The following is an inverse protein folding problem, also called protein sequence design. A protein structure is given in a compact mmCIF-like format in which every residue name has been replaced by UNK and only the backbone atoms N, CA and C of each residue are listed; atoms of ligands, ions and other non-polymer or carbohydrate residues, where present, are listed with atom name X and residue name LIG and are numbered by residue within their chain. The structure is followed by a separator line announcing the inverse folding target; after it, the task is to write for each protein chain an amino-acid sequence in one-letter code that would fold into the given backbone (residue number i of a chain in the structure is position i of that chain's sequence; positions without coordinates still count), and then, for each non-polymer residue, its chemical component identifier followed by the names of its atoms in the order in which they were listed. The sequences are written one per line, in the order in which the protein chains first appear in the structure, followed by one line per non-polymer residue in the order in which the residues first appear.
data_IF_342541115256
#
_entry.id   IF_342541115256
#
_cell.length_a   1.000
_cell.length_b   1.000
_cell.length_c   1.000
_cell.angle_alpha   90.00
_cell.angle_beta   90.00
_cell.angle_gamma   90.00
#
_symmetry.space_group_name_H-M   'P 1'
#
loop_
_entity.id
_entity.type
_entity.pdbx_description
1 polymer ?
#
# COMPACT_ATOMS: atom_id res chain seq x y z
N UNK A 1 12.44 -42.98 -18.02
CA UNK A 1 11.50 -42.26 -17.00
C UNK A 1 12.01 -41.09 -17.12
N UNK A 2 10.84 -39.85 -17.73
CA UNK A 2 11.71 -38.53 -18.36
C UNK A 2 11.01 -37.74 -16.57
N UNK A 3 11.57 -36.72 -15.99
CA UNK A 3 11.36 -35.85 -15.24
C UNK A 3 10.36 -34.41 -15.88
N UNK A 4 9.11 -34.80 -15.16
CA UNK A 4 8.17 -33.83 -15.46
C UNK A 4 8.84 -32.35 -14.72
N UNK A 5 9.19 -31.72 -15.86
CA UNK A 5 9.74 -30.18 -15.21
C UNK A 5 8.23 -29.66 -14.94
N UNK A 6 7.76 -28.80 -13.96
CA UNK A 6 6.79 -27.93 -13.43
C UNK A 6 7.83 -26.95 -13.98
N UNK A 7 7.03 -26.23 -14.89
CA UNK A 7 7.20 -24.86 -15.26
C UNK A 7 5.90 -23.98 -14.66
N UNK A 8 7.07 -23.15 -13.59
CA UNK A 8 6.18 -21.85 -13.40
C UNK A 8 5.38 -20.81 -14.55
N UNK A 9 4.54 -20.35 -14.47
CA UNK A 9 3.97 -19.26 -15.03
C UNK A 9 4.51 -18.00 -14.54
N UNK A 10 5.18 -17.82 -16.08
CA UNK A 10 5.98 -16.37 -16.27
C UNK A 10 5.00 -15.48 -16.18
N UNK A 11 4.73 -14.52 -15.70
CA UNK A 11 4.40 -13.45 -16.23
C UNK A 11 4.56 -12.56 -16.98
N UNK A 12 3.99 -12.05 -18.33
CA UNK A 12 4.37 -11.37 -19.27
C UNK A 12 5.24 -10.18 -18.34
N UNK A 13 6.57 -9.92 -19.46
CA UNK A 13 7.43 -8.68 -19.00
C UNK A 13 7.04 -7.45 -19.32
N UNK A 14 5.77 -7.06 -18.67
CA UNK A 14 4.96 -5.82 -18.92
C UNK A 14 3.91 -5.92 -18.41
N UNK A 15 3.60 -5.52 -17.05
CA UNK A 15 2.59 -5.08 -16.28
C UNK A 15 1.95 -4.17 -15.92
N UNK A 16 1.28 -3.37 -16.95
CA UNK A 16 1.13 -1.74 -16.71
C UNK A 16 0.19 -1.90 -15.46
N UNK A 17 0.38 -0.66 -15.05
CA UNK A 17 -1.08 -0.32 -14.09
C UNK A 17 -2.20 0.37 -14.70
N UNK A 18 -3.29 -0.41 -15.01
CA UNK A 18 -4.40 0.31 -15.48
C UNK A 18 -5.47 0.97 -15.00
N UNK A 19 -6.06 2.02 -15.32
CA UNK A 19 -6.76 2.59 -14.53
C UNK A 19 -8.43 2.28 -15.39
N UNK A 20 -8.73 1.44 -15.63
CA UNK A 20 -9.62 1.08 -16.47
C UNK A 20 -10.96 0.71 -15.09
N UNK A 21 -11.36 1.58 -15.50
CA UNK A 21 -13.08 1.95 -14.17
C UNK A 21 -14.44 1.43 -14.83
N UNK A 22 -14.62 0.21 -13.96
CA UNK A 22 -16.08 -0.32 -14.31
C UNK A 22 -16.72 0.43 -13.42
N UNK A 23 -17.90 0.98 -14.28
CA UNK A 23 -18.67 1.60 -13.66
C UNK A 23 -19.80 0.72 -12.94
N UNK A 24 -19.35 -0.17 -11.72
CA UNK A 24 -20.73 -0.68 -11.07
C UNK A 24 -21.48 0.67 -10.54
N UNK A 25 -23.05 0.49 -10.54
CA UNK A 25 -23.92 1.68 -9.65
C UNK A 25 -23.95 1.38 -8.09
N UNK A 26 -23.04 2.26 -7.67
CA UNK A 26 -22.74 2.02 -6.06
C UNK A 26 -24.37 2.78 -5.73
N UNK A 27 -24.81 1.98 -4.64
CA UNK A 27 -26.17 1.93 -4.02
C UNK A 27 -25.92 2.69 -2.50
N UNK A 28 -26.32 4.26 -2.87
CA UNK A 28 -26.31 5.26 -1.67
C UNK A 28 -26.21 4.52 -0.54
N UNK A 29 -25.33 4.29 0.02
CA UNK A 29 -25.36 4.04 1.77
C UNK A 29 -25.71 5.86 2.36
N UNK A 30 -26.32 5.86 2.83
CA UNK A 30 -27.00 7.25 2.90
C UNK A 30 -26.10 7.92 4.35
N UNK A 31 -25.11 9.33 3.66
CA UNK A 31 -24.24 9.96 4.66
C UNK A 31 -25.42 10.39 6.05
N UNK A 32 -25.08 9.48 7.15
CA UNK A 32 -26.11 9.87 8.14
C UNK A 32 -25.32 9.06 9.49
N UNK A 33 -24.66 10.05 10.30
CA UNK A 33 -24.03 9.44 11.36
C UNK A 33 -22.13 9.33 11.54
N UNK A 34 -21.67 9.66 11.69
CA UNK A 34 -19.98 9.34 11.71
C UNK A 34 -19.48 9.62 12.98
N UNK A 35 -21.04 8.88 13.95
CA UNK A 35 -20.86 9.03 15.56
C UNK A 35 -20.97 7.47 15.84
N UNK A 36 -20.97 6.42 15.37
CA UNK A 36 -21.05 4.97 15.76
C UNK A 36 -20.61 3.96 15.59
N UNK A 37 -19.98 4.25 14.44
CA UNK A 37 -18.86 3.16 14.00
C UNK A 37 -18.86 1.96 15.21
N UNK A 38 -19.55 0.83 14.87
CA UNK A 38 -19.99 -0.08 16.04
C UNK A 38 -18.50 -1.10 15.75
N UNK A 39 -17.43 -0.90 16.28
CA UNK A 39 -16.24 -1.44 15.96
C UNK A 39 -16.92 -3.16 16.54
N UNK A 40 -16.43 -3.85 15.19
CA UNK A 40 -17.04 -5.00 15.36
C UNK A 40 -15.64 -6.11 16.32
N UNK A 41 -16.66 -6.88 16.87
CA UNK A 41 -15.53 -7.45 18.09
C UNK A 41 -14.26 -8.97 16.99
N UNK A 42 -12.90 -8.51 17.53
CA UNK A 42 -11.95 -9.79 16.91
C UNK A 42 -12.88 -10.80 16.80
N UNK A 43 -12.88 -11.13 15.34
CA UNK A 43 -13.45 -12.49 14.99
C UNK A 43 -12.31 -13.83 15.46
N UNK A 44 -13.62 -14.75 16.02
CA UNK A 44 -12.75 -15.95 17.11
C UNK A 44 -11.37 -16.65 16.14
N UNK A 45 -12.10 -17.08 14.82
CA UNK A 45 -11.50 -17.58 13.62
C UNK A 45 -10.40 -16.84 13.16
N UNK A 46 -10.58 -15.41 12.80
CA UNK A 46 -9.15 -14.89 12.69
C UNK A 46 -7.98 -14.93 14.04
N UNK A 47 -8.62 -15.00 15.14
CA UNK A 47 -7.27 -14.80 16.16
C UNK A 47 -6.76 -16.44 16.05
N UNK A 48 -7.35 -17.84 16.11
CA UNK A 48 -7.51 -18.89 16.01
C UNK A 48 -6.17 -19.26 14.85
N UNK A 49 -6.83 -19.03 13.76
CA UNK A 49 -5.75 -18.23 12.31
C UNK A 49 -4.58 -17.99 13.15
N UNK A 50 -4.18 -16.82 13.52
CA UNK A 50 -3.45 -15.88 13.66
C UNK A 50 -1.98 -16.57 14.61
N UNK A 51 -2.56 -17.29 15.72
CA UNK A 51 -2.26 -18.63 16.70
C UNK A 51 -2.04 -19.51 15.92
N UNK A 52 -2.30 -20.25 14.70
CA UNK A 52 -1.59 -21.21 13.85
C UNK A 52 -0.83 -21.17 12.92
N UNK A 53 -0.92 -20.35 12.55
CA UNK A 53 0.05 -19.39 11.08
C UNK A 53 1.68 -19.52 11.18
N UNK A 54 1.99 -20.00 10.23
CA UNK A 54 3.52 -20.41 10.65
C UNK A 54 4.23 -19.06 9.24
N UNK A 55 3.23 -18.38 8.19
CA UNK A 55 3.71 -17.62 7.32
C UNK A 55 2.48 -16.43 7.22
N UNK A 56 2.84 -15.39 7.75
CA UNK A 56 1.49 -14.45 7.47
C UNK A 56 2.18 -13.18 6.10
N UNK A 57 1.46 -12.76 5.52
CA UNK A 57 1.37 -12.11 4.72
C UNK A 57 0.48 -10.79 4.85
N UNK A 58 0.65 -9.73 4.86
CA UNK A 58 -0.01 -8.79 4.93
C UNK A 58 -0.12 -7.68 3.91
N UNK A 59 -0.82 -7.57 3.12
CA UNK A 59 -1.07 -6.55 1.78
C UNK A 59 -1.63 -5.37 2.40
N UNK A 60 -1.11 -4.07 2.52
CA UNK A 60 -1.62 -2.99 2.88
C UNK A 60 -2.17 -1.79 1.71
N UNK A 61 -3.14 -0.92 2.05
CA UNK A 61 -3.10 -0.26 1.01
C UNK A 61 -3.45 1.09 2.21
N UNK A 62 -3.71 1.91 1.22
CA UNK A 62 -3.95 3.77 1.62
C UNK A 62 -4.79 3.95 2.86
N UNK A 63 -6.10 2.78 3.28
CA UNK A 63 -6.65 2.63 4.30
C UNK A 63 -5.85 2.40 5.47
N UNK A 64 -4.66 1.76 5.58
CA UNK A 64 -3.59 1.74 6.49
C UNK A 64 -3.10 2.79 7.79
N UNK A 65 -3.09 3.85 6.42
CA UNK A 65 -2.17 4.94 6.50
C UNK A 65 -3.26 6.17 6.78
N UNK A 66 -4.51 5.76 6.72
CA UNK A 66 -5.51 7.09 6.93
C UNK A 66 -5.99 7.52 8.20
N UNK A 67 -5.45 6.89 8.94
CA UNK A 67 -6.08 7.14 10.49
C UNK A 67 -4.57 7.98 11.35
N UNK A 68 -3.71 7.90 10.60
CA UNK A 68 -2.54 8.68 10.68
C UNK A 68 -2.45 10.43 10.00
N UNK A 69 -3.55 10.11 9.23
CA UNK A 69 -3.82 11.62 8.71
C UNK A 69 -3.42 11.89 7.03
N UNK A 70 -2.55 10.85 7.07
CA UNK A 70 -2.56 10.50 5.38
C UNK A 70 -3.50 10.40 4.34
N UNK A 71 -3.68 11.81 3.43
CA UNK A 71 -5.21 11.22 1.86
C UNK A 71 -5.15 10.22 2.04
N UNK A 72 -5.97 9.56 1.91
CA UNK A 72 -6.42 8.04 0.75
C UNK A 72 -6.32 9.11 -0.58
N UNK A 73 -6.24 8.31 -1.79
CA UNK A 73 -6.24 8.98 -3.60
C UNK A 73 -7.65 9.17 -3.66
N UNK A 74 -8.90 8.68 -2.53
CA UNK A 74 -10.42 9.38 -3.01
C UNK A 74 -10.44 10.92 -2.13
N UNK A 75 -9.75 11.08 -1.17
CA UNK A 75 -9.70 12.14 -0.51
C UNK A 75 -9.49 13.50 -1.21
N UNK A 76 -8.36 13.11 -1.91
CA UNK A 76 -7.58 14.24 -2.50
C UNK A 76 -8.11 15.43 -3.29
N UNK A 77 -9.09 15.17 -3.38
CA UNK A 77 -10.33 16.07 -3.81
C UNK A 77 -10.30 17.69 -3.46
N UNK A 78 -10.26 17.84 -1.94
CA UNK A 78 -10.24 19.08 -1.36
C UNK A 78 -9.35 20.13 -1.30
N UNK A 79 -9.73 20.89 -1.15
CA UNK A 79 -8.93 22.11 -1.05
C UNK A 79 -8.02 22.46 -2.31
N UNK A 80 -6.70 22.99 -2.50
CA UNK A 80 -6.14 23.87 -3.72
C UNK A 80 -6.04 22.73 -4.83
N UNK A 81 -5.87 21.77 -4.65
CA UNK A 81 -5.89 19.98 -5.41
C UNK A 81 -7.09 19.82 -5.89
N UNK A 82 -8.86 19.87 -5.32
CA UNK A 82 -9.81 20.01 -5.82
C UNK A 82 -10.01 19.91 -7.44
N UNK A 83 -9.11 20.61 -8.17
CA UNK A 83 -9.47 21.20 -9.79
C UNK A 83 -8.29 19.79 -10.61
N UNK A 84 -7.55 19.69 -10.12
CA UNK A 84 -6.69 18.30 -10.47
C UNK A 84 -7.22 17.27 -10.50
N UNK A 85 -7.39 16.00 -11.20
CA UNK A 85 -7.08 14.65 -10.97
C UNK A 85 -5.47 13.82 -10.70
N UNK A 86 -5.75 13.53 -9.17
CA UNK A 86 -4.61 11.99 -8.83
C UNK A 86 -4.05 11.95 -9.87
N UNK A 87 -5.22 10.78 -10.83
CA UNK A 87 -5.16 9.86 -11.76
C UNK A 87 -4.09 10.59 -12.87
N UNK A 88 -4.54 11.82 -13.40
CA UNK A 88 -3.84 12.35 -14.59
C UNK A 88 -2.19 12.67 -14.07
N UNK A 89 -1.92 13.61 -12.68
CA UNK A 89 -0.70 14.37 -12.63
C UNK A 89 0.01 12.57 -11.83
N UNK A 90 -0.30 11.67 -11.44
CA UNK A 90 0.62 11.01 -11.21
C UNK A 90 0.48 9.90 -12.54
N UNK A 91 0.89 10.49 -13.41
CA UNK A 91 1.81 10.01 -15.04
C UNK A 91 2.44 10.65 -15.64
N UNK A 92 3.64 9.76 -16.30
CA UNK A 92 4.47 10.36 -17.05
C UNK A 92 3.95 11.63 -18.17
N UNK A 93 2.81 11.26 -18.86
CA UNK A 93 2.67 12.63 -19.75
C UNK A 93 2.16 13.64 -18.78
N UNK A 94 1.32 13.22 -17.29
CA UNK A 94 1.15 14.66 -16.55
C UNK A 94 2.46 15.72 -16.06
N UNK A 95 3.38 14.51 -15.86
CA UNK A 95 4.66 15.38 -15.19
C UNK A 95 5.19 16.18 -16.69
N UNK A 96 4.82 15.55 -17.69
CA UNK A 96 6.00 15.60 -19.25
C UNK A 96 4.90 17.33 -19.52
N UNK A 97 3.82 17.65 -19.45
CA UNK A 97 3.05 18.71 -19.86
C UNK A 97 2.87 19.85 -18.62
N UNK A 98 3.10 19.56 -17.04
CA UNK A 98 2.97 20.77 -16.13
C UNK A 98 4.31 20.18 -14.92
N UNK A 99 5.43 19.92 -15.17
CA UNK A 99 6.53 19.12 -13.84
C UNK A 99 6.94 20.39 -12.95
N UNK A 100 6.49 21.42 -12.94
CA UNK A 100 6.13 21.98 -11.62
C UNK A 100 4.95 22.05 -11.11
N UNK A 101 3.87 22.02 -11.46
CA UNK A 101 2.67 21.68 -10.61
C UNK A 101 3.00 20.02 -9.89
N UNK A 102 2.97 19.34 -11.02
CA UNK A 102 3.50 17.95 -10.17
C UNK A 102 4.17 17.89 -9.30
N UNK A 103 5.05 18.15 -9.36
CA UNK A 103 6.75 18.73 -8.46
C UNK A 103 6.03 18.97 -7.05
N UNK A 104 5.30 20.51 -7.16
CA UNK A 104 4.38 20.91 -6.19
C UNK A 104 3.49 19.55 -5.04
N UNK A 105 2.39 19.17 -6.07
CA UNK A 105 1.62 18.03 -5.53
C UNK A 105 2.77 16.82 -4.73
N UNK A 106 3.84 16.69 -5.19
CA UNK A 106 4.15 15.76 -4.52
C UNK A 106 5.11 16.50 -3.38
N UNK A 107 5.74 17.51 -3.35
CA UNK A 107 6.17 18.28 -1.96
C UNK A 107 5.52 18.46 -0.75
N UNK A 108 3.57 18.68 -1.53
CA UNK A 108 2.88 18.96 -0.39
C UNK A 108 2.25 17.48 0.19
N UNK A 109 2.63 15.93 -0.76
CA UNK A 109 2.56 14.96 -0.01
C UNK A 109 3.55 14.27 0.56
N UNK A 110 4.60 15.03 0.41
CA UNK A 110 6.13 14.76 1.45
C UNK A 110 5.82 15.46 2.59
N UNK A 111 5.25 16.54 2.63
CA UNK A 111 5.42 17.36 3.73
C UNK A 111 4.27 16.79 4.90
N UNK A 112 3.04 16.64 4.59
CA UNK A 112 2.27 15.44 4.77
C UNK A 112 2.75 14.11 5.08
N UNK A 113 3.41 13.48 4.72
CA UNK A 113 3.66 12.54 5.45
C UNK A 113 5.31 12.39 6.31
N UNK A 114 5.88 13.42 6.24
CA UNK A 114 7.09 13.90 6.75
C UNK A 114 6.37 14.17 8.04
N UNK A 115 5.16 15.35 8.35
CA UNK A 115 4.39 15.83 9.69
C UNK A 115 4.04 14.52 10.23
N UNK A 116 3.67 13.61 9.70
CA UNK A 116 2.47 12.42 10.13
C UNK A 116 3.61 11.24 11.07
N UNK A 117 2.43 10.53 12.05
CA UNK A 117 3.25 9.57 12.59
C UNK A 117 2.84 8.44 12.34
N UNK A 118 3.28 7.16 12.05
CA UNK A 118 2.88 5.95 12.65
C UNK A 118 1.59 5.94 13.33
N UNK A 119 0.48 4.44 13.06
CA UNK A 119 -0.57 4.91 14.09
C UNK A 119 -0.69 3.36 14.43
N UNK A 120 -1.84 3.22 15.50
CA UNK A 120 -1.18 2.00 16.63
C UNK A 120 -1.94 1.04 15.40
N UNK A 121 -1.73 0.38 14.38
CA UNK A 121 -2.13 -0.39 13.44
C UNK A 121 -0.67 -0.90 12.75
N UNK A 122 0.20 0.36 12.39
CA UNK A 122 1.47 0.23 12.31
C UNK A 122 2.19 -0.65 13.40
N UNK A 123 2.22 -0.27 14.54
CA UNK A 123 3.11 -0.44 15.54
C UNK A 123 2.31 -1.92 16.19
N UNK A 124 1.51 -2.19 16.09
CA UNK A 124 0.60 -3.26 16.26
C UNK A 124 0.99 -4.77 15.03
N UNK A 125 1.79 -4.42 13.79
CA UNK A 125 2.07 -5.23 12.86
C UNK A 125 3.88 -4.95 13.11
N UNK A 126 4.16 -4.29 13.27
CA UNK A 126 6.31 -4.59 14.06
C UNK A 126 6.02 -5.06 15.48
N UNK A 127 4.83 -4.91 16.13
CA UNK A 127 4.80 -5.90 17.61
C UNK A 127 4.70 -7.12 17.39
N UNK A 128 3.43 -7.67 16.48
CA UNK A 128 3.44 -9.12 15.60
C UNK A 128 4.27 -9.89 15.14
N UNK A 129 5.27 -9.10 13.71
CA UNK A 129 6.25 -9.43 13.72
C UNK A 129 7.90 -9.42 14.76
N UNK A 130 7.53 -8.87 15.76
CA UNK A 130 8.13 -9.59 17.17
C UNK A 130 8.05 -10.22 17.56
N UNK A 131 6.87 -11.28 17.53
CA UNK A 131 6.72 -12.96 18.34
C UNK A 131 7.18 -13.57 17.80
N UNK A 132 8.29 -13.47 16.28
CA UNK A 132 8.45 -14.52 16.22
C UNK A 132 10.01 -15.19 16.77
N UNK A 133 9.82 -16.72 17.39
CA UNK A 133 10.09 -17.22 18.39
C UNK A 133 9.83 -16.90 19.82
N UNK A 134 8.63 -17.20 19.96
CA UNK A 134 8.01 -16.12 21.28
C UNK A 134 6.52 -16.96 21.55
N UNK A 135 7.14 -18.25 21.17
CA UNK A 135 6.12 -19.23 21.84
C UNK A 135 5.14 -19.64 20.79
N UNK A 136 4.74 -18.48 19.48
CA UNK A 136 3.92 -18.82 18.60
C UNK A 136 4.51 -19.49 17.35
N UNK A 137 4.05 -20.70 16.62
CA UNK A 137 4.25 -20.88 15.28
C UNK A 137 5.14 -20.51 14.39
N UNK A 138 5.05 -18.56 14.40
CA UNK A 138 5.40 -18.13 13.56
C UNK A 138 6.89 -18.21 13.28
N UNK A 139 6.49 -18.08 11.85
CA UNK A 139 8.57 -17.80 11.37
C UNK A 139 8.85 -16.79 10.63
N UNK A 140 7.72 -16.51 9.87
CA UNK A 140 7.75 -15.52 8.65
C UNK A 140 6.47 -14.75 8.71
N UNK A 141 6.62 -13.14 8.75
CA UNK A 141 5.48 -11.82 8.79
C UNK A 141 6.18 -11.10 7.36
N UNK A 142 5.62 -10.99 6.00
CA UNK A 142 5.73 -10.11 5.16
C UNK A 142 5.09 -9.05 5.32
N UNK A 143 5.08 -8.49 5.21
CA UNK A 143 4.61 -7.07 4.37
C UNK A 143 4.90 -6.35 2.98
N UNK A 144 3.71 -6.38 2.25
CA UNK A 144 3.83 -5.82 0.85
C UNK A 144 2.99 -4.87 1.00
N UNK A 145 3.33 -3.48 0.38
CA UNK A 145 2.30 -2.43 0.63
C UNK A 145 2.53 -1.64 -0.97
N UNK A 146 1.31 -1.38 -0.73
CA UNK A 146 0.91 -0.35 -1.81
C UNK A 146 1.13 0.78 -1.71
N UNK A 147 0.99 1.27 -0.17
CA UNK A 147 1.48 2.36 -0.11
C UNK A 147 3.21 3.07 -0.34
N UNK A 148 3.34 4.65 -0.81
CA UNK A 148 4.41 5.28 -1.28
C UNK A 148 5.01 5.81 -0.13
N UNK A 149 4.34 5.86 0.99
CA UNK A 149 4.86 6.23 2.14
C UNK A 149 5.46 5.33 3.39
N UNK A 150 6.44 5.80 4.06
CA UNK A 150 7.44 5.04 5.01
C UNK A 150 6.89 4.70 6.11
N UNK A 151 5.49 4.64 6.97
CA UNK A 151 5.19 4.74 8.12
C UNK A 151 5.48 3.36 8.65
N UNK A 152 5.53 2.18 8.24
CA UNK A 152 5.73 0.70 8.63
C UNK A 152 7.22 0.85 8.72
N UNK A 153 8.00 1.46 8.05
CA UNK A 153 9.32 1.37 8.35
C UNK A 153 9.49 2.24 9.82
N UNK A 154 8.97 3.10 9.92
CA UNK A 154 8.95 4.38 10.98
C UNK A 154 8.15 4.00 12.10
N UNK A 155 7.50 2.71 11.91
CA UNK A 155 7.18 1.83 13.27
C UNK A 155 7.72 0.46 13.70
N UNK A 156 8.79 0.63 12.94
CA UNK A 156 9.82 -0.78 12.94
C UNK A 156 9.30 -1.92 11.92
N UNK A 157 8.42 -1.83 11.14
CA UNK A 157 8.21 -2.94 10.49
C UNK A 157 9.12 -3.11 9.30
N UNK A 158 9.78 -4.40 8.90
CA UNK A 158 10.54 -4.63 7.70
C UNK A 158 9.55 -5.13 6.52
N UNK A 159 9.82 -4.03 5.46
CA UNK A 159 8.55 -4.23 4.57
C UNK A 159 9.23 -4.87 3.08
N UNK A 160 8.70 -5.93 2.64
CA UNK A 160 9.14 -6.55 1.95
C UNK A 160 9.13 -5.84 0.39
N UNK A 161 7.94 -5.27 -0.12
CA UNK A 161 8.19 -4.85 -1.40
C UNK A 161 6.93 -3.36 -1.25
N UNK A 162 7.69 -2.30 -1.90
CA UNK A 162 6.85 -1.39 -1.69
C UNK A 162 6.33 -1.26 -3.42
N UNK A 163 5.16 -2.22 -3.86
CA UNK A 163 4.69 -1.70 -5.26
C UNK A 163 4.21 -0.87 -5.92
N UNK A 164 4.29 0.36 -5.11
CA UNK A 164 4.23 1.51 -6.16
C UNK A 164 5.29 2.67 -5.84
N UNK A 165 6.12 1.80 -5.21
CA UNK A 165 7.24 3.05 -5.12
C UNK A 165 7.33 3.68 -3.90
N UNK A 166 8.39 4.78 -3.82
CA UNK A 166 8.33 5.40 -2.22
C UNK A 166 8.50 6.82 -2.61
N UNK A 167 7.99 7.72 -1.50
CA UNK A 167 8.07 9.12 -1.57
C UNK A 167 9.37 9.38 -0.94
N UNK A 168 10.09 9.23 -0.80
CA UNK A 168 11.02 9.43 -0.18
C UNK A 168 12.61 8.86 -0.88
N UNK A 169 11.94 8.45 -1.58
CA UNK A 169 13.18 8.12 -2.82
C UNK A 169 13.10 8.66 -4.25
N UNK A 170 14.40 9.21 -4.78
CA UNK A 170 14.45 10.25 -6.09
C UNK A 170 14.74 9.76 -7.08
N UNK A 171 14.59 10.01 -8.40
CA UNK A 171 15.42 9.54 -9.86
C UNK A 171 15.34 10.72 -10.72
N UNK A 172 15.65 10.44 -11.60
CA UNK A 172 16.19 11.03 -12.87
C UNK A 172 14.89 10.73 -13.85
N UNK A 173 13.84 11.50 -14.42
CA UNK A 173 13.15 11.08 -15.15
C UNK A 173 13.38 10.69 -16.62
N UNK A 174 14.49 11.45 -16.91
CA UNK A 174 15.41 11.13 -18.46
C UNK A 174 16.32 9.88 -18.03
N UNK A 175 17.05 10.32 -17.14
CA UNK A 175 18.04 9.01 -17.42
C UNK A 175 18.52 7.94 -16.10
N UNK A 176 17.19 7.72 -15.56
CA UNK A 176 16.73 7.02 -14.53
C UNK A 176 17.55 7.06 -13.30
N UNK A 177 18.63 7.74 -13.27
CA UNK A 177 19.40 7.83 -12.08
C UNK A 177 19.53 8.39 -11.38
N UNK A 178 19.48 8.11 -9.62
CA UNK A 178 19.28 7.82 -8.40
C UNK A 178 19.75 9.71 -8.28
N UNK A 179 19.05 10.68 -7.31
CA UNK A 179 19.41 12.09 -6.98
C UNK A 179 18.84 12.47 -5.68
N UNK A 180 18.99 13.64 -5.15
CA UNK A 180 18.96 14.17 -4.09
C UNK A 180 18.08 15.66 -4.36
N UNK A 181 16.79 15.61 -4.74
CA UNK A 181 16.05 16.65 -4.86
C UNK A 181 15.99 17.90 -3.51
N UNK A 182 16.05 19.28 -3.71
CA UNK A 182 15.50 20.41 -2.46
C UNK A 182 14.31 19.99 -1.92
N UNK A 183 14.02 19.79 -0.85
CA UNK A 183 13.07 19.49 -0.23
C UNK A 183 12.36 20.74 0.54
N UNK A 184 12.87 21.77 0.45
CA UNK A 184 12.50 22.88 1.49
C UNK A 184 11.45 23.59 1.53
N UNK A 185 11.02 22.94 0.56
CA UNK A 185 9.26 23.30 -0.10
C UNK A 185 8.32 22.38 0.25
N UNK A 186 8.66 21.27 0.79
CA UNK A 186 8.24 20.14 1.27
C UNK A 186 7.10 20.58 2.99
N UNK A 187 5.76 20.90 2.40
CA UNK A 187 5.20 21.48 3.96
C UNK A 187 3.30 20.57 3.56
N UNK A 188 2.49 20.94 5.20
CA UNK A 188 1.19 20.74 5.12
C UNK A 188 0.81 21.68 4.09
N UNK A 189 1.06 22.84 4.31
CA UNK A 189 0.57 24.10 3.16
C UNK A 189 1.22 24.18 1.29
N UNK A 190 0.17 23.83 0.74
CA UNK A 190 0.48 23.81 -0.52
C UNK A 190 0.54 24.96 -1.04
N UNK A 191 1.63 25.06 -2.67
CA UNK A 191 1.99 26.12 -3.05
C UNK A 191 1.68 24.52 -4.82
N UNK A 192 1.34 26.44 -5.76
CA UNK A 192 0.62 25.64 -7.19
C UNK A 192 1.88 25.38 -7.59
N UNK A 193 3.32 25.83 -7.39
CA UNK A 193 4.19 25.83 -8.53
C UNK A 193 5.48 25.28 -7.85
N UNK A 194 6.56 24.68 -7.86
CA UNK A 194 8.02 24.77 -7.99
C UNK A 194 8.41 23.85 -8.70
N UNK A 195 9.58 24.72 -9.23
CA UNK A 195 10.96 23.96 -10.43
C UNK A 195 11.17 22.64 -9.96
N UNK A 196 11.08 21.35 -10.30
CA UNK A 196 11.97 20.79 -9.90
C UNK A 196 13.43 20.68 -9.88
N UNK A 197 13.93 19.76 -9.12
CA UNK A 197 15.46 20.19 -8.80
C UNK A 197 16.63 18.80 -10.25
N UNK A 198 17.26 19.70 -10.92
CA UNK A 198 17.73 19.13 -11.74
C UNK A 198 18.63 18.03 -11.47
N UNK A 199 18.52 16.66 -12.06
CA UNK A 199 19.71 16.05 -12.34
C UNK A 199 20.80 16.27 -12.48
N UNK A 200 21.74 16.15 -11.39
CA UNK A 200 23.04 16.43 -12.00
C UNK A 200 23.99 15.61 -12.69
N UNK A 201 23.39 14.79 -13.34
CA UNK A 201 24.13 13.74 -14.51
C UNK A 201 23.41 14.30 -16.36
N UNK A 202 22.57 14.81 -16.06
CA UNK A 202 22.11 14.87 -17.58
C UNK A 202 20.95 16.40 -17.93
N UNK A 203 20.85 16.88 -16.11
CA UNK A 203 20.03 17.92 -16.14
C UNK A 203 18.46 17.91 -16.41
N UNK A 204 18.23 16.58 -16.23
CA UNK A 204 16.91 16.70 -16.22
C UNK A 204 16.05 16.61 -14.91
N UNK A 205 14.50 16.28 -15.25
CA UNK A 205 14.39 17.17 -13.83
C UNK A 205 14.04 15.31 -13.09
N UNK A 206 14.12 15.62 -11.44
CA UNK A 206 14.23 14.64 -10.65
C UNK A 206 12.58 14.60 -9.64
N UNK A 207 12.35 13.14 -9.95
CA UNK A 207 10.79 12.95 -9.39
C UNK A 207 10.91 12.16 -8.14
N UNK A 208 10.01 11.61 -7.59
CA UNK A 208 9.84 10.74 -6.33
C UNK A 208 10.03 9.07 -7.51
N UNK A 209 10.26 8.49 -6.78
CA UNK A 209 10.66 7.12 -7.29
C UNK A 209 9.46 6.09 -7.25
N UNK A 210 8.30 6.74 -7.29
CA UNK A 210 6.56 6.19 -7.24
C UNK A 210 6.42 5.77 -8.50
N UNK A 211 5.56 4.88 -8.76
CA UNK A 211 5.22 4.27 -9.72
C UNK A 211 3.98 4.93 -10.61
N UNK A 212 4.32 5.84 -11.67
CA UNK A 212 2.57 6.41 -12.53
C UNK A 212 1.87 5.35 -12.83
N UNK A 213 0.59 5.98 -13.41
CA UNK A 213 -0.15 5.38 -14.15
C UNK A 213 0.93 5.42 -15.58
N UNK A 214 0.44 3.98 -15.74
CA UNK A 214 0.68 3.21 -16.93
C UNK A 214 2.50 3.09 -16.88
N UNK A 215 3.28 2.75 -16.00
CA UNK A 215 4.59 2.48 -15.59
C UNK A 215 4.52 0.96 -15.02
N UNK A 216 5.43 0.34 -15.62
CA UNK A 216 5.48 -1.30 -14.91
C UNK A 216 5.94 -1.01 -13.46
N UNK A 217 5.40 -1.97 -12.95
CA UNK A 217 6.35 -2.16 -11.24
C UNK A 217 7.23 -2.73 -11.47
N UNK A 218 8.18 -2.76 -10.41
CA UNK A 218 9.77 -3.46 -9.91
C UNK A 218 9.32 -4.78 -10.41
N UNK A 219 10.06 -5.36 -11.24
CA UNK A 219 10.14 -6.84 -11.09
C UNK A 219 10.47 -7.39 -10.15
N UNK A 220 11.45 -7.25 -9.31
CA UNK A 220 12.37 -7.52 -7.80
C UNK A 220 10.36 -7.90 -7.19
N UNK A 221 10.49 -6.54 -7.13
CA UNK A 221 9.06 -6.55 -5.80
C UNK A 221 7.98 -7.16 -6.10
N UNK A 222 7.53 -7.42 -7.81
CA UNK A 222 6.55 -8.50 -7.94
C UNK A 222 7.07 -9.53 -7.57
N UNK A 223 8.04 -10.18 -7.97
CA UNK A 223 8.29 -11.19 -7.90
C UNK A 223 8.20 -11.97 -6.18
N UNK A 224 8.83 -11.24 -5.57
CA UNK A 224 9.15 -11.24 -3.88
C UNK A 224 7.33 -11.45 -3.23
N UNK A 225 6.64 -10.55 -3.98
CA UNK A 225 4.97 -10.06 -3.38
C UNK A 225 4.43 -12.01 -3.74
N UNK A 226 4.75 -12.01 -5.28
CA UNK A 226 3.91 -13.89 -5.70
C UNK A 226 4.69 -14.88 -5.02
N UNK A 227 6.09 -14.92 -4.11
CA UNK A 227 6.44 -16.04 -3.60
C UNK A 227 6.07 -15.95 -2.16
N UNK A 228 5.55 -14.79 -1.54
CA UNK A 228 5.15 -14.18 -0.31
C UNK A 228 4.05 -14.95 -0.80
N UNK A 229 2.91 -14.46 -1.26
CA UNK A 229 1.49 -14.85 -1.36
C UNK A 229 1.80 -16.16 -1.79
N UNK A 230 1.97 -16.95 -2.19
CA UNK A 230 2.23 -18.68 -2.58
C UNK A 230 2.72 -19.25 -1.61
N UNK A 231 3.20 -18.45 -0.10
CA UNK A 231 3.49 -19.54 1.01
C UNK A 231 2.89 -19.20 2.23
N UNK A 232 2.31 -18.08 1.82
CA UNK A 232 1.40 -17.88 3.43
C UNK A 232 0.40 -18.31 4.26
N UNK A 233 0.21 -19.10 5.41
CA UNK A 233 -0.20 -19.72 5.63
C UNK A 233 -2.43 -18.58 6.01
N UNK A 234 -1.70 -17.46 6.43
CA UNK A 234 -2.82 -16.11 6.52
C UNK A 234 -2.11 -15.31 5.39
N UNK A 235 -3.32 -14.34 5.09
CA UNK A 235 -3.09 -13.17 4.51
C UNK A 235 -4.40 -12.27 4.79
N UNK A 236 -3.65 -11.41 5.42
CA UNK A 236 -4.48 -10.34 5.85
C UNK A 236 -4.34 -9.20 4.43
N UNK A 237 -5.35 -8.71 4.43
CA UNK A 237 -5.82 -7.55 3.25
C UNK A 237 -6.18 -5.85 3.73
N UNK A 238 -5.02 -5.45 4.39
CA UNK A 238 -5.59 -4.70 5.16
C UNK A 238 -5.61 -2.92 4.13
N UNK A 239 -7.03 -2.11 4.91
CA UNK A 239 -6.93 -0.64 4.24
C UNK A 239 -7.16 -0.39 2.59
N UNK A 240 -7.20 -1.54 1.84
CA UNK A 240 -6.97 -1.62 0.37
C UNK A 240 -8.43 -1.71 -0.61
N UNK A 241 -8.51 -0.61 -1.60
CA UNK A 241 -9.98 -1.28 -2.08
C UNK A 241 -9.73 -2.36 -3.09
N UNK A 242 -8.60 -3.24 -2.75
CA UNK A 242 -8.50 -4.13 -3.99
C UNK A 242 -9.07 -4.12 -5.36
N UNK A 243 -8.68 -2.80 -5.85
CA UNK A 243 -8.85 -2.38 -7.17
C UNK A 243 -7.24 -2.46 -8.52
N UNK A 244 -6.32 -1.93 -8.04
CA UNK A 244 -5.92 -1.75 -8.72
C UNK A 244 -4.34 -3.08 -8.40
N UNK A 245 -4.51 -3.50 -10.36
CA UNK A 245 -3.84 -4.38 -10.49
C UNK A 245 -2.40 -3.73 -11.16
N UNK A 246 -1.36 -4.51 -11.20
CA UNK A 246 -1.66 -6.13 -10.21
C UNK A 246 -1.27 -6.52 -9.59
N UNK A 247 -1.25 -5.93 -7.88
CA UNK A 247 -1.78 -5.55 -6.16
C UNK A 247 -2.98 -6.72 -6.15
N UNK A 248 -4.37 -6.14 -7.14
CA UNK A 248 -4.82 -6.67 -6.41
C UNK A 248 -5.04 -8.36 -6.68
N UNK A 249 -4.52 -9.17 -7.76
CA UNK A 249 -4.32 -10.18 -8.00
C UNK A 249 -3.61 -11.01 -6.57
N UNK A 250 -2.34 -10.46 -6.08
CA UNK A 250 -1.95 -11.24 -4.75
C UNK A 250 -3.03 -11.93 -3.90
N UNK A 251 -4.13 -11.27 -3.12
CA UNK A 251 -5.13 -12.13 -2.42
C UNK A 251 -5.72 -13.10 -2.81
N UNK A 252 -5.68 -13.41 -3.98
CA UNK A 252 -6.22 -14.44 -4.84
C UNK A 252 -5.27 -15.93 -5.12
N UNK A 253 -3.72 -15.05 -5.29
CA UNK A 253 -2.97 -16.43 -5.29
C UNK A 253 -2.62 -16.60 -4.25
N UNK A 254 -2.46 -15.88 -2.94
CA UNK A 254 -2.63 -16.88 -1.45
C UNK A 254 -3.71 -17.63 -1.50
N UNK A 255 -4.93 -17.37 -1.80
CA UNK A 255 -6.34 -18.36 -1.69
C UNK A 255 -5.99 -19.13 -2.48
N UNK A 256 -5.59 -19.24 -4.10
CA UNK A 256 -5.57 -20.47 -4.72
C UNK A 256 -3.61 -21.31 -4.43
N UNK A 257 -3.26 -20.85 -2.87
CA UNK A 257 -1.88 -21.80 -2.36
C UNK A 257 -2.98 -22.17 -1.08
N UNK A 258 -4.10 -22.14 -0.98
CA UNK A 258 -4.29 -22.32 0.27
C UNK A 258 -4.12 -21.35 1.47
N UNK A 259 -3.97 -20.13 1.52
CA UNK A 259 -3.94 -19.20 2.60
C UNK A 259 -5.22 -18.57 3.30
N UNK A 260 -5.64 -18.84 4.13
CA UNK A 260 -6.80 -17.96 4.78
C UNK A 260 -6.72 -16.84 4.88
N UNK A 261 -7.28 -15.77 3.85
CA UNK A 261 -7.44 -14.79 3.21
C UNK A 261 -8.51 -13.75 4.09
N UNK A 262 -7.88 -12.60 4.83
CA UNK A 262 -9.08 -11.74 5.66
C UNK A 262 -9.07 -10.22 5.20
N UNK A 263 -10.09 -9.72 5.12
CA UNK A 263 -10.31 -8.54 4.87
C UNK A 263 -10.08 -7.85 5.67
N UNK A 264 -9.22 -6.81 6.32
CA UNK A 264 -10.13 -5.59 6.99
C UNK A 264 -9.77 -4.38 6.89
N UNK A 265 -10.76 -3.67 6.59
CA UNK A 265 -11.76 -2.56 6.26
C UNK A 265 -12.71 -2.30 6.74
N UNK A 266 -12.96 -1.00 7.21
CA UNK A 266 -13.99 -0.12 7.70
C UNK A 266 -15.56 -0.20 6.59
N UNK A 267 -14.79 -0.54 5.41
CA UNK A 267 -16.47 -1.09 4.51
C UNK A 267 -15.79 -2.41 3.48
N UNK A 268 -16.55 -2.98 3.70
CA UNK A 268 -16.75 -4.04 2.55
C UNK A 268 -15.93 -4.42 1.35
N UNK A 269 -14.95 -4.53 0.22
CA UNK A 269 -15.10 -4.43 -0.85
C UNK A 269 -15.66 -5.72 -1.80
N UNK A 270 -15.45 -5.55 -2.60
CA UNK A 270 -15.44 -6.86 -3.77
C UNK A 270 -14.49 -8.04 -3.79
N UNK A 271 -13.72 -8.02 -2.55
CA UNK A 271 -12.73 -9.15 -2.32
C UNK A 271 -13.09 -10.34 -2.30
N UNK A 272 -12.71 -11.22 -2.91
CA UNK A 272 -13.56 -12.40 -2.58
C UNK A 272 -12.29 -13.51 -1.00
N UNK A 273 -12.33 -13.45 -0.18
CA UNK A 273 -12.05 -13.60 0.94
C UNK A 273 -12.53 -14.68 1.83
N UNK A 274 -12.31 -15.35 2.55
CA UNK A 274 -12.54 -16.48 3.71
C UNK A 274 -13.13 -15.67 4.61
N UNK A 275 -12.60 -14.30 5.19
CA UNK A 275 -13.23 -13.86 6.52
C UNK A 275 -13.22 -12.15 6.03
N UNK A 276 -14.35 -11.65 6.66
CA UNK A 276 -14.16 -10.50 6.90
C UNK A 276 -14.55 -9.49 8.17
N UNK A 277 -13.32 -8.70 8.40
CA UNK A 277 -13.48 -8.15 9.89
C UNK A 277 -13.65 -6.13 9.30
N UNK A 278 -14.86 -6.06 9.78
CA UNK A 278 -15.09 -4.55 9.58
C UNK A 278 -14.53 -3.29 10.94
N UNK A 279 -13.54 -3.27 10.49
CA UNK A 279 -12.82 -2.23 11.14
C UNK A 279 -12.04 -1.45 10.79
N UNK A 280 -10.93 -0.65 11.49
CA UNK A 280 -9.95 -0.23 10.81
C UNK A 280 -8.52 -0.09 10.94
N UNK A 281 -7.87 -0.66 10.75
CA UNK A 281 -6.50 -1.11 10.70
C UNK A 281 -5.87 -0.21 12.13
N UNK A 282 -5.92 0.86 12.64
CA UNK A 282 -5.29 1.29 13.77
C UNK A 282 -6.40 0.82 15.14
N UNK A 283 -7.45 0.37 14.96
CA UNK A 283 -8.66 -0.36 16.25
C UNK A 283 -8.21 -1.77 15.81
N UNK A 284 -8.50 -2.57 14.69
CA UNK A 284 -8.49 -3.91 14.70
C UNK A 284 -7.17 -4.46 15.13
N UNK A 285 -5.81 -4.03 14.56
CA UNK A 285 -4.78 -4.99 14.54
C UNK A 285 -4.46 -4.71 15.95
N UNK A 286 -4.34 -3.80 16.89
CA UNK A 286 -4.11 -3.83 18.17
C UNK A 286 -4.33 -5.01 18.81
N UNK A 287 -6.02 -5.03 18.36
CA UNK A 287 -6.75 -5.93 19.17
C UNK A 287 -6.37 -7.69 18.84
N UNK A 288 -6.24 -7.55 17.64
CA UNK A 288 -5.39 -8.91 17.67
C UNK A 288 -4.48 -9.42 18.21
N UNK A 289 -3.24 -8.19 18.00
CA UNK A 289 -1.79 -8.35 18.83
C UNK A 289 -1.67 -8.49 20.29
N UNK A 290 -3.03 -8.03 20.71
CA UNK A 290 -2.93 -7.79 22.48
C UNK A 290 -3.25 -9.67 22.47
N UNK A 291 -4.32 -9.77 21.95
CA UNK A 291 -4.89 -11.30 21.89
C UNK A 291 -3.68 -12.82 21.88
N UNK A 292 -2.77 -12.00 20.90
CA UNK A 292 -1.71 -13.06 20.60
C UNK A 292 -0.41 -13.26 21.42
N UNK A 293 -0.24 -12.15 22.03
CA UNK A 293 1.11 -11.70 23.23
C UNK A 293 0.76 -11.96 24.76
N UNK A 294 -1.10 -12.60 24.90
CA UNK A 294 -1.45 -12.79 26.18
C UNK A 294 -1.55 -14.37 26.03
#
# INVERSE_FOLDING_TARGET
MPTVGRSCPRFPSAVLISAHGVHAPWGLCKSGDMNRQKLEPLPSELLERARSARRILVLTGAGMSAESGVPTFRDESAGLWARYSPEAMATEEGWRADPELVWAWYLWRIGIVNSTSPNAGHEALARWAGLIGEGLPLQHMDIVTQNIDDLHERAGSAVLAHLHGRLDRFHCIDCGLPGQPDLSMASREPVLRVTPSPCESCGGDLRPSIVFFGEPLDATDIDASVEAAQRADLTLVVGTSSIVYPAAALPGLAARAGSFVVEVNPDPTSLDCDLRWCTTAAIGLPQLVDQLAS
#
